data_IF_913465561171
#
_entry.id   IF_913465561171
#
_cell.length_a   1.000
_cell.length_b   1.000
_cell.length_c   1.000
_cell.angle_alpha   90.00
_cell.angle_beta   90.00
_cell.angle_gamma   90.00
#
_symmetry.space_group_name_H-M   'P 1'
#
loop_
_entity.id
_entity.type
_entity.pdbx_description
1 polymer ?
#
# COMPACT_ATOMS: atom_id res chain seq x y z
N UNK A 1 -31.27 6.48 -58.81
CA UNK A 1 -32.11 5.09 -57.75
C UNK A 1 -31.08 4.66 -56.37
N UNK A 2 -29.76 4.46 -56.44
CA UNK A 2 -29.00 3.99 -55.40
C UNK A 2 -28.42 4.66 -54.50
N UNK A 3 -28.78 5.85 -54.52
CA UNK A 3 -28.32 7.07 -53.65
C UNK A 3 -29.29 7.37 -52.69
N UNK A 4 -30.98 7.28 -53.09
CA UNK A 4 -31.60 7.16 -52.32
C UNK A 4 -32.12 5.87 -51.48
N UNK A 5 -31.54 4.51 -51.58
CA UNK A 5 -31.70 3.52 -51.38
C UNK A 5 -31.09 3.62 -50.13
N UNK A 6 -29.76 4.49 -50.12
CA UNK A 6 -28.60 4.38 -49.04
C UNK A 6 -29.08 5.08 -48.19
N UNK A 7 -29.73 6.64 -48.22
CA UNK A 7 -30.24 7.40 -47.44
C UNK A 7 -30.89 6.78 -46.48
N UNK A 8 -32.24 5.91 -47.19
CA UNK A 8 -33.16 4.70 -46.63
C UNK A 8 -32.68 3.79 -45.73
N UNK A 9 -31.52 3.40 -46.12
CA UNK A 9 -30.73 2.51 -45.40
C UNK A 9 -30.24 3.02 -43.61
N UNK A 10 -29.58 4.05 -44.01
CA UNK A 10 -29.15 4.85 -42.80
C UNK A 10 -30.00 5.23 -41.93
N UNK A 11 -31.58 5.64 -42.50
CA UNK A 11 -32.30 5.79 -41.43
C UNK A 11 -33.38 4.98 -41.13
N UNK A 12 -32.90 3.56 -41.29
CA UNK A 12 -33.43 2.32 -40.45
C UNK A 12 -32.46 2.08 -39.57
N UNK A 13 -30.62 1.89 -39.98
CA UNK A 13 -30.34 1.94 -38.79
C UNK A 13 -30.15 2.87 -37.87
N UNK A 14 -30.45 3.62 -37.86
CA UNK A 14 -30.42 5.23 -36.91
C UNK A 14 -31.81 4.90 -36.06
N UNK A 15 -33.01 3.85 -36.55
CA UNK A 15 -34.52 3.76 -36.02
C UNK A 15 -33.91 2.88 -35.15
N UNK A 16 -33.45 1.74 -35.99
CA UNK A 16 -32.90 0.76 -34.59
C UNK A 16 -32.07 0.83 -33.90
N UNK A 17 -31.23 1.63 -33.64
CA UNK A 17 -30.12 2.01 -32.74
C UNK A 17 -30.94 2.83 -31.83
N UNK A 18 -31.97 3.08 -31.78
CA UNK A 18 -32.54 3.73 -30.72
C UNK A 18 -33.89 3.32 -29.90
N UNK A 19 -34.14 1.97 -30.64
CA UNK A 19 -35.06 1.48 -30.08
C UNK A 19 -35.00 0.00 -29.21
N UNK A 20 -33.63 0.08 -28.71
CA UNK A 20 -32.74 -1.01 -27.81
C UNK A 20 -32.68 -0.21 -26.15
N UNK A 21 -33.28 1.10 -26.17
CA UNK A 21 -32.86 1.64 -24.89
C UNK A 21 -33.63 2.11 -24.25
N UNK A 22 -35.22 1.46 -25.00
CA UNK A 22 -36.96 1.96 -23.91
C UNK A 22 -37.26 0.82 -23.02
N UNK A 23 -36.01 0.24 -21.39
CA UNK A 23 -36.36 0.04 -20.95
C UNK A 23 -37.51 0.59 -19.72
N UNK A 24 -38.60 0.08 -19.89
CA UNK A 24 -39.70 0.55 -19.45
C UNK A 24 -39.72 0.87 -18.11
N UNK A 25 -40.76 2.68 -18.05
CA UNK A 25 -40.79 2.73 -17.16
C UNK A 25 -42.26 1.42 -16.00
N UNK A 26 -41.34 0.78 -15.31
CA UNK A 26 -42.40 -0.07 -14.26
C UNK A 26 -42.67 1.35 -13.53
N UNK A 27 -44.48 1.47 -13.70
CA UNK A 27 -45.16 2.12 -12.54
C UNK A 27 -44.98 1.08 -11.33
N UNK A 28 -44.23 0.98 -10.70
CA UNK A 28 -44.55 -0.13 -9.25
C UNK A 28 -45.30 0.60 -8.05
N UNK A 29 -46.22 1.21 -8.06
CA UNK A 29 -46.94 1.76 -7.03
C UNK A 29 -46.78 0.87 -5.82
N UNK A 30 -45.54 0.41 -5.09
CA UNK A 30 -45.16 -0.72 -4.20
C UNK A 30 -45.27 0.90 -3.04
N UNK A 31 -46.61 0.80 -2.17
CA UNK A 31 -46.40 1.07 -0.87
C UNK A 31 -45.66 0.97 0.06
N UNK A 32 -44.59 1.59 0.09
CA UNK A 32 -43.34 1.11 1.53
C UNK A 32 -44.05 2.05 2.40
N UNK A 33 -44.09 0.97 3.30
CA UNK A 33 -44.15 1.34 4.37
C UNK A 33 -42.76 1.66 4.76
N UNK A 34 -42.80 3.22 5.13
CA UNK A 34 -41.85 4.03 5.42
C UNK A 34 -40.77 3.43 7.47
N UNK A 35 -40.52 2.21 7.28
CA UNK A 35 -39.68 1.91 7.91
C UNK A 35 -38.54 3.20 8.43
N UNK A 36 -39.18 3.68 9.60
CA UNK A 36 -38.01 4.41 9.59
C UNK A 36 -37.00 4.69 10.72
N UNK A 37 -36.46 3.60 10.18
CA UNK A 37 -35.35 3.41 10.05
C UNK A 37 -33.86 4.23 9.92
N UNK A 38 -33.71 5.10 10.99
CA UNK A 38 -32.69 5.92 11.15
C UNK A 38 -31.01 5.83 10.66
N UNK A 39 -30.63 5.37 9.59
CA UNK A 39 -29.36 5.13 9.16
C UNK A 39 -28.86 5.89 9.94
N UNK A 40 -27.71 5.22 10.79
CA UNK A 40 -27.26 6.04 11.65
C UNK A 40 -25.73 5.81 10.58
N UNK A 41 -25.67 7.47 11.08
CA UNK A 41 -24.32 7.94 9.92
C UNK A 41 -23.12 7.93 10.39
N UNK A 42 -22.03 7.58 8.94
CA UNK A 42 -20.89 6.88 9.49
C UNK A 42 -20.12 7.98 10.62
N UNK A 43 -19.38 6.90 11.53
CA UNK A 43 -19.06 7.93 12.25
C UNK A 43 -17.41 7.30 12.20
N UNK A 44 -16.39 8.46 12.00
CA UNK A 44 -14.93 8.54 12.33
C UNK A 44 -14.74 7.97 13.71
N UNK A 45 -13.36 7.48 14.23
CA UNK A 45 -12.79 7.07 15.62
C UNK A 45 -12.79 8.19 16.41
N UNK A 46 -12.61 9.30 15.70
CA UNK A 46 -12.38 10.74 16.90
C UNK A 46 -13.98 11.07 17.01
N UNK A 47 -14.81 10.04 16.74
CA UNK A 47 -16.78 10.60 16.97
C UNK A 47 -16.53 11.38 16.34
N UNK A 48 -16.60 11.87 15.17
CA UNK A 48 -17.28 12.53 13.61
C UNK A 48 -18.14 12.15 13.13
N UNK A 49 -19.45 12.53 12.61
CA UNK A 49 -20.27 12.05 11.84
C UNK A 49 -20.05 12.70 10.62
N UNK A 50 -20.01 12.00 9.29
CA UNK A 50 -19.20 11.99 8.35
C UNK A 50 -20.70 12.23 7.04
N UNK A 51 -21.15 11.02 6.81
CA UNK A 51 -22.26 11.18 6.16
C UNK A 51 -22.64 9.94 6.13
N UNK A 52 -23.69 9.72 6.26
CA UNK A 52 -24.61 8.21 6.24
C UNK A 52 -24.56 7.22 4.94
N UNK A 53 -24.08 5.74 5.06
CA UNK A 53 -23.90 5.48 4.26
C UNK A 53 -24.97 5.53 2.75
N UNK A 54 -26.39 5.63 2.69
CA UNK A 54 -26.91 6.01 1.72
C UNK A 54 -26.66 7.26 0.76
N UNK A 55 -26.09 8.25 1.73
CA UNK A 55 -26.51 9.76 1.34
C UNK A 55 -24.30 9.25 0.78
N UNK A 56 -23.53 8.28 0.97
CA UNK A 56 -22.29 7.96 0.29
C UNK A 56 -22.90 7.50 -1.04
N UNK A 57 -23.51 6.38 -1.39
CA UNK A 57 -24.20 5.68 -2.35
C UNK A 57 -24.33 7.08 -3.44
N UNK A 58 -25.26 7.57 -2.61
CA UNK A 58 -26.11 8.78 -3.72
C UNK A 58 -24.93 9.75 -4.08
N UNK A 59 -24.17 10.30 -3.98
CA UNK A 59 -22.43 11.05 -4.24
C UNK A 59 -22.05 10.51 -4.77
N UNK A 60 -21.59 9.13 -4.83
CA UNK A 60 -21.12 8.34 -5.80
C UNK A 60 -21.76 8.00 -7.06
N UNK A 61 -22.93 7.24 -7.16
CA UNK A 61 -23.58 7.35 -8.10
C UNK A 61 -23.73 8.14 -9.07
N UNK A 62 -24.00 9.79 -8.87
CA UNK A 62 -24.22 11.39 -9.16
C UNK A 62 -22.82 11.50 -9.82
N UNK A 63 -21.67 11.14 -9.02
CA UNK A 63 -20.34 11.21 -9.50
C UNK A 63 -20.26 10.61 -10.89
N UNK A 64 -20.23 9.37 -11.09
CA UNK A 64 -20.07 8.42 -12.31
C UNK A 64 -20.96 8.35 -13.25
N UNK A 65 -22.43 9.13 -13.08
CA UNK A 65 -23.62 9.13 -13.67
C UNK A 65 -23.37 9.67 -14.87
N UNK A 66 -23.79 9.69 -16.35
CA UNK A 66 -23.74 10.76 -17.52
C UNK A 66 -24.88 11.62 -17.39
N UNK A 67 -24.12 12.95 -17.57
CA UNK A 67 -25.00 14.13 -17.61
C UNK A 67 -25.90 14.05 -19.08
N UNK A 68 -27.06 14.43 -19.80
CA UNK A 68 -27.66 14.67 -20.71
C UNK A 68 -26.45 15.09 -21.64
N UNK A 69 -25.52 15.47 -21.83
CA UNK A 69 -24.39 15.85 -22.47
C UNK A 69 -23.72 14.98 -22.88
N UNK A 70 -24.17 13.99 -22.54
CA UNK A 70 -23.06 12.45 -22.52
C UNK A 70 -21.82 12.66 -21.92
N UNK A 71 -21.13 13.45 -20.87
CA UNK A 71 -20.30 13.85 -20.50
C UNK A 71 -20.13 13.29 -18.48
N UNK A 72 -19.62 12.57 -18.48
CA UNK A 72 -19.23 11.91 -17.04
C UNK A 72 -18.03 13.00 -16.00
N UNK A 73 -18.70 13.08 -14.66
CA UNK A 73 -17.89 13.86 -13.60
C UNK A 73 -16.16 13.48 -13.32
N UNK A 74 -16.37 11.99 -13.55
CA UNK A 74 -15.03 10.62 -13.77
C UNK A 74 -14.56 10.07 -14.73
N UNK A 75 -13.31 9.87 -15.05
CA UNK A 75 -12.89 9.24 -16.32
C UNK A 75 -14.16 7.57 -16.43
N UNK A 76 -13.98 7.53 -18.16
CA UNK A 76 -14.85 6.41 -18.45
C UNK A 76 -14.37 4.83 -17.67
N UNK A 77 -13.24 4.88 -17.27
CA UNK A 77 -12.54 3.77 -16.35
C UNK A 77 -13.56 3.82 -14.83
N UNK A 78 -13.30 4.66 -14.45
CA UNK A 78 -13.76 4.74 -13.06
C UNK A 78 -15.50 4.64 -13.56
N UNK A 79 -15.93 5.01 -14.15
CA UNK A 79 -17.24 4.71 -14.48
C UNK A 79 -17.55 3.26 -14.71
N UNK A 80 -16.60 2.94 -15.18
CA UNK A 80 -17.01 0.96 -15.58
C UNK A 80 -16.69 0.38 -14.15
N UNK A 81 -15.83 0.64 -13.51
CA UNK A 81 -15.49 0.31 -12.02
C UNK A 81 -16.77 0.42 -11.51
N UNK A 82 -17.19 1.35 -11.87
CA UNK A 82 -18.36 1.72 -10.58
C UNK A 82 -19.70 0.91 -11.20
N UNK A 83 -19.98 0.48 -12.07
CA UNK A 83 -21.09 0.00 -12.82
C UNK A 83 -20.67 -1.32 -12.63
N UNK A 84 -19.62 -2.31 -12.80
CA UNK A 84 -19.10 -3.43 -12.55
C UNK A 84 -19.22 -3.99 -11.48
N UNK A 85 -19.23 -3.28 -9.88
CA UNK A 85 -19.69 -3.38 -8.54
C UNK A 85 -18.88 -4.36 -8.14
N UNK A 86 -19.15 -4.92 -7.20
CA UNK A 86 -18.07 -5.89 -6.37
C UNK A 86 -17.15 -5.11 -5.58
N UNK A 87 -16.18 -5.59 -5.42
CA UNK A 87 -14.76 -4.79 -4.56
C UNK A 87 -14.09 -3.43 -4.95
N UNK A 88 -14.21 -3.68 -6.51
CA UNK A 88 -13.83 -2.46 -6.95
C UNK A 88 -14.48 -0.84 -6.60
N UNK A 89 -15.76 -0.79 -6.53
CA UNK A 89 -17.30 -0.10 -6.08
C UNK A 89 -16.65 0.37 -4.77
N UNK A 90 -16.44 -0.92 -3.67
CA UNK A 90 -16.02 -0.85 -2.40
C UNK A 90 -14.88 0.34 -2.31
N UNK A 91 -13.50 0.06 -2.68
CA UNK A 91 -12.67 0.77 -3.13
C UNK A 91 -13.09 2.12 -3.30
N UNK A 92 -13.77 2.43 -4.16
CA UNK A 92 -14.47 3.79 -4.81
C UNK A 92 -14.77 4.57 -3.79
N UNK A 93 -15.98 3.71 -2.91
CA UNK A 93 -16.48 4.01 -1.37
C UNK A 93 -15.27 4.61 -0.35
N UNK A 94 -14.31 3.43 -0.20
CA UNK A 94 -13.48 4.45 0.64
C UNK A 94 -12.81 5.74 0.21
N UNK A 95 -12.57 4.96 -0.56
CA UNK A 95 -11.83 6.45 -1.94
C UNK A 95 -12.83 8.05 -1.64
N UNK A 96 -13.97 7.92 -1.90
CA UNK A 96 -14.92 8.99 -1.41
C UNK A 96 -14.51 9.45 0.10
N UNK A 97 -14.74 8.41 0.85
CA UNK A 97 -15.16 9.19 1.93
C UNK A 97 -13.50 9.31 2.75
N UNK A 98 -12.42 9.23 2.34
CA UNK A 98 -11.48 9.75 2.09
C UNK A 98 -10.96 11.16 1.85
N UNK A 99 -11.20 11.16 0.42
CA UNK A 99 -11.46 12.55 -0.10
C UNK A 99 -12.56 13.39 0.89
N UNK A 100 -13.87 12.86 1.05
CA UNK A 100 -14.90 13.72 2.03
C UNK A 100 -13.89 14.25 3.63
N UNK A 101 -13.17 12.99 4.35
CA UNK A 101 -12.43 13.73 5.46
C UNK A 101 -11.47 15.01 5.00
N UNK A 102 -10.71 14.85 3.78
CA UNK A 102 -9.65 15.40 3.70
C UNK A 102 -9.94 17.27 3.30
N UNK A 103 -11.07 16.89 2.37
CA UNK A 103 -11.59 18.39 1.90
C UNK A 103 -12.94 18.68 2.51
N UNK A 104 -13.38 17.83 3.21
CA UNK A 104 -14.65 18.20 3.80
C UNK A 104 -15.63 18.45 3.00
N UNK A 105 -17.32 18.71 2.96
CA UNK A 105 -18.27 18.62 2.21
C UNK A 105 -18.55 20.01 1.81
N UNK A 106 -18.13 20.87 2.60
CA UNK A 106 -18.69 21.79 2.72
C UNK A 106 -18.57 22.87 1.13
N UNK A 107 -19.47 23.55 0.45
CA UNK A 107 -19.89 24.60 -0.93
C UNK A 107 -18.29 25.31 -0.47
N UNK A 108 -18.06 26.00 0.10
CA UNK A 108 -16.75 26.71 0.85
C UNK A 108 -15.69 26.25 0.06
N UNK A 109 -15.41 25.00 0.55
CA UNK A 109 -13.86 24.34 0.25
C UNK A 109 -14.12 23.70 -1.22
N UNK A 110 -15.03 23.58 -1.78
CA UNK A 110 -15.03 23.79 -3.28
C UNK A 110 -14.19 24.82 -4.09
N UNK A 111 -15.00 25.51 -4.24
CA UNK A 111 -13.84 27.01 -4.59
C UNK A 111 -12.27 26.81 -4.26
N UNK A 112 -11.98 26.62 -3.09
CA UNK A 112 -10.81 26.56 -2.97
C UNK A 112 -9.65 25.19 -3.60
N UNK A 113 -10.29 24.04 -3.34
CA UNK A 113 -10.16 22.89 -4.35
C UNK A 113 -10.26 23.40 -5.96
N UNK A 114 -11.24 23.86 -6.25
CA UNK A 114 -11.16 24.50 -8.18
C UNK A 114 -10.20 25.94 -8.28
N UNK A 115 -9.88 26.22 -7.02
CA UNK A 115 -8.74 27.64 -7.49
C UNK A 115 -7.25 26.90 -7.30
N UNK A 116 -6.98 26.05 -6.48
CA UNK A 116 -6.00 25.03 -6.49
C UNK A 116 -5.83 24.20 -7.64
N UNK A 117 -6.73 24.66 -8.92
CA UNK A 117 -6.13 23.75 -10.03
C UNK A 117 -5.03 24.28 -10.48
N UNK A 118 -4.24 22.84 -10.21
CA UNK A 118 -2.67 22.96 -11.22
C UNK A 118 -3.05 23.72 -12.06
N UNK A 119 -2.20 24.81 -12.00
CA UNK A 119 -1.74 25.88 -12.74
C UNK A 119 -0.44 25.04 -13.34
N UNK A 120 -0.42 24.01 -14.54
CA UNK A 120 0.85 23.64 -14.83
C UNK A 120 1.63 25.26 -15.62
N UNK A 121 2.77 25.41 -14.69
CA UNK A 121 3.70 26.04 -15.09
C UNK A 121 5.10 25.74 -15.46
N UNK A 122 4.86 25.48 -17.03
CA UNK A 122 6.34 24.92 -17.73
C UNK A 122 7.45 26.20 -17.37
N UNK A 123 7.60 27.02 -16.78
CA UNK A 123 8.80 27.44 -16.42
C UNK A 123 9.43 27.36 -14.92
N UNK A 124 9.03 26.32 -14.59
CA UNK A 124 9.06 25.81 -13.24
C UNK A 124 9.88 24.71 -13.46
N UNK A 125 11.00 23.97 -13.63
CA UNK A 125 11.70 22.88 -14.03
C UNK A 125 12.12 22.03 -13.26
N UNK A 126 11.49 22.38 -12.16
CA UNK A 126 11.01 20.83 -10.90
C UNK A 126 9.66 21.09 -10.90
N UNK A 127 9.22 19.15 -10.41
CA UNK A 127 7.79 18.92 -10.01
C UNK A 127 7.84 18.69 -8.58
N UNK A 128 6.44 19.51 -8.26
CA UNK A 128 6.46 19.77 -6.84
C UNK A 128 4.93 18.10 -6.64
N UNK A 129 5.78 17.36 -5.74
CA UNK A 129 5.14 17.07 -5.19
C UNK A 129 4.66 17.74 -3.77
N UNK A 130 3.21 18.26 -3.36
CA UNK A 130 2.89 18.75 -2.43
C UNK A 130 2.60 18.27 -1.49
N UNK A 131 3.62 17.64 -0.09
CA UNK A 131 3.92 17.56 0.99
C UNK A 131 2.46 18.33 1.65
N UNK A 132 1.65 18.35 2.77
CA UNK A 132 0.19 19.31 3.21
C UNK A 132 0.59 20.42 3.99
N UNK A 133 2.08 20.23 4.32
CA UNK A 133 2.76 21.76 5.12
C UNK A 133 3.23 22.76 3.58
N UNK A 134 3.02 23.82 3.46
CA UNK A 134 3.00 24.57 2.58
C UNK A 134 4.32 25.42 2.87
N UNK A 135 5.24 25.31 2.71
CA UNK A 135 6.68 25.76 3.33
C UNK A 135 7.47 25.92 1.68
N UNK A 136 7.19 26.97 0.89
CA UNK A 136 8.22 27.71 -0.05
C UNK A 136 9.94 27.26 0.52
N UNK A 137 10.29 26.30 0.04
CA UNK A 137 11.77 26.31 0.02
C UNK A 137 12.47 27.01 -0.83
N UNK A 138 13.10 27.69 -0.89
CA UNK A 138 14.20 29.00 -1.94
C UNK A 138 15.18 27.96 -1.87
N UNK A 139 15.62 27.74 -3.02
CA UNK A 139 16.72 27.16 -3.58
C UNK A 139 18.12 27.64 -3.24
N UNK A 140 18.14 28.70 -2.85
CA UNK A 140 18.75 29.67 -1.89
C UNK A 140 19.51 29.01 -0.31
N UNK A 141 18.20 28.74 -0.25
CA UNK A 141 18.57 27.61 1.40
C UNK A 141 18.84 26.26 1.04
N UNK A 142 18.72 25.64 -0.04
CA UNK A 142 19.16 24.74 -0.05
C UNK A 142 20.74 24.41 -0.61
N UNK A 143 20.90 25.23 -1.51
CA UNK A 143 22.42 25.77 -1.44
C UNK A 143 23.33 26.60 -0.51
N UNK A 144 22.55 26.93 0.61
CA UNK A 144 23.39 27.22 1.73
C UNK A 144 24.05 26.10 2.75
N UNK A 145 22.83 25.18 2.85
CA UNK A 145 23.17 24.46 3.45
C UNK A 145 24.12 23.03 2.47
N UNK A 146 24.16 22.93 1.52
CA UNK A 146 25.47 22.08 0.82
C UNK A 146 26.69 22.68 0.70
N UNK A 147 26.63 24.39 1.08
CA UNK A 147 27.97 24.90 0.64
C UNK A 147 28.39 24.94 2.18
N UNK A 148 27.51 24.55 3.14
CA UNK A 148 28.05 24.86 4.89
C UNK A 148 29.34 22.83 5.06
N UNK A 149 28.87 22.06 3.91
CA UNK A 149 29.72 20.84 4.25
C UNK A 149 30.47 20.58 4.01
N UNK A 150 31.86 21.55 3.20
CA UNK A 150 32.86 21.52 3.10
C UNK A 150 33.64 22.22 3.70
N UNK A 151 34.63 21.42 3.89
CA UNK A 151 35.91 21.72 5.17
C UNK A 151 35.65 22.40 6.91
N UNK A 152 36.10 20.88 7.42
CA UNK A 152 37.81 21.19 8.14
C UNK A 152 38.03 19.51 8.73
N UNK A 153 38.43 18.75 7.68
CA UNK A 153 39.72 17.67 7.81
C UNK A 153 40.48 18.23 8.64
N UNK A 154 40.78 18.69 10.07
CA UNK A 154 41.65 18.35 10.88
C UNK A 154 41.63 18.03 12.76
N UNK A 155 42.59 17.40 12.97
CA UNK A 155 42.96 17.29 14.27
C UNK A 155 41.83 16.89 15.26
N UNK A 156 42.12 15.66 15.79
CA UNK A 156 42.73 14.81 16.72
C UNK A 156 41.81 15.24 17.73
N UNK A 157 40.64 14.14 18.29
CA UNK A 157 40.45 13.47 19.46
C UNK A 157 39.55 12.73 19.39
N UNK A 158 40.07 11.35 20.36
CA UNK A 158 39.85 9.91 20.33
C UNK A 158 38.22 9.29 20.51
N UNK A 159 38.15 8.77 19.20
CA UNK A 159 36.94 7.68 19.02
C UNK A 159 36.76 6.35 19.93
N UNK A 160 35.41 6.36 20.93
CA UNK A 160 35.24 5.04 21.23
C UNK A 160 35.77 4.26 19.85
N UNK A 161 36.16 3.18 19.93
CA UNK A 161 36.72 1.70 19.35
C UNK A 161 35.25 1.00 19.35
N UNK A 162 34.50 1.04 18.33
CA UNK A 162 33.65 0.41 18.00
C UNK A 162 34.25 -0.77 16.77
N UNK A 163 35.19 -1.14 16.79
CA UNK A 163 36.27 -2.19 16.03
C UNK A 163 35.62 -3.23 16.67
N UNK A 164 34.69 -4.04 17.72
CA UNK A 164 34.67 -5.06 18.59
C UNK A 164 33.21 -5.29 18.25
N UNK A 165 32.46 -5.54 17.28
CA UNK A 165 31.54 -5.98 16.94
C UNK A 165 31.94 -6.74 15.58
N UNK A 166 33.32 -8.11 15.61
CA UNK A 166 33.35 -9.01 14.70
C UNK A 166 32.37 -9.92 15.08
N UNK A 167 31.36 -9.80 14.03
CA UNK A 167 30.74 -10.93 13.55
C UNK A 167 30.90 -11.32 12.45
N UNK A 168 31.31 -12.84 13.05
CA UNK A 168 32.15 -14.03 11.85
C UNK A 168 30.84 -14.51 11.64
N UNK A 169 30.46 -14.06 10.21
CA UNK A 169 29.40 -14.79 9.76
C UNK A 169 30.02 -16.16 9.07
N UNK A 170 29.89 -17.31 10.24
CA UNK A 170 29.97 -18.57 9.79
C UNK A 170 30.12 -19.30 8.19
N UNK A 171 31.19 -18.69 7.30
CA UNK A 171 31.30 -19.36 5.87
C UNK A 171 30.87 -20.68 5.86
N UNK A 172 29.83 -20.77 4.73
CA UNK A 172 29.39 -22.08 3.91
C UNK A 172 30.48 -23.29 3.85
N UNK A 173 30.73 -23.76 4.72
CA UNK A 173 31.47 -25.24 4.39
C UNK A 173 31.31 -25.94 5.81
N UNK A 174 30.31 -26.28 6.38
CA UNK A 174 29.90 -27.23 7.60
C UNK A 174 29.37 -28.70 6.89
N UNK A 175 30.45 -29.31 6.17
CA UNK A 175 30.25 -31.16 6.16
C UNK A 175 29.07 -31.84 7.62
N UNK A 176 28.44 -32.59 6.90
CA UNK A 176 26.79 -32.85 8.16
C UNK A 176 27.84 -34.14 8.38
N UNK A 177 28.59 -34.57 9.20
CA UNK A 177 29.00 -35.69 9.79
C UNK A 177 28.31 -35.24 11.59
N UNK A 178 27.37 -36.43 11.61
CA UNK A 178 26.34 -37.49 12.32
C UNK A 178 26.11 -36.67 13.65
N UNK A 179 25.01 -36.17 14.01
CA UNK A 179 23.92 -36.33 14.89
C UNK A 179 23.94 -36.80 16.34
N UNK A 180 23.76 -35.96 17.24
CA UNK A 180 23.88 -36.66 18.76
C UNK A 180 23.71 -35.12 19.46
N UNK A 181 22.40 -34.39 19.52
CA UNK A 181 22.93 -33.21 20.76
C UNK A 181 23.30 -32.09 20.03
N UNK A 182 23.85 -31.75 18.81
CA UNK A 182 24.34 -30.33 18.29
C UNK A 182 23.70 -29.31 17.63
N UNK A 183 21.81 -30.10 17.36
CA UNK A 183 21.25 -29.01 17.07
C UNK A 183 20.93 -27.95 17.92
N UNK A 184 20.76 -28.37 19.03
CA UNK A 184 19.81 -27.54 20.32
C UNK A 184 21.15 -26.15 20.20
N UNK A 185 22.43 -26.20 20.24
CA UNK A 185 22.72 -24.86 20.40
C UNK A 185 22.36 -24.17 19.19
N UNK A 186 22.70 -24.20 18.27
CA UNK A 186 22.84 -23.30 17.20
C UNK A 186 21.62 -22.94 16.46
N UNK A 187 21.01 -23.62 17.32
CA UNK A 187 19.26 -23.49 16.93
C UNK A 187 19.20 -22.06 18.16
N UNK A 188 19.55 -22.41 19.16
CA UNK A 188 19.46 -21.46 20.24
C UNK A 188 20.52 -19.83 20.14
N UNK A 189 21.00 -19.99 19.69
CA UNK A 189 22.04 -18.84 18.87
C UNK A 189 21.86 -18.27 17.63
N UNK A 190 20.39 -18.80 16.53
CA UNK A 190 19.79 -18.22 15.49
C UNK A 190 18.93 -17.69 16.08
N UNK A 191 18.24 -18.26 17.58
CA UNK A 191 17.21 -17.66 18.07
C UNK A 191 17.09 -16.32 19.16
N UNK A 192 18.61 -16.43 19.37
CA UNK A 192 18.71 -14.99 19.83
C UNK A 192 19.57 -13.86 19.19
N UNK A 193 20.13 -14.28 17.96
CA UNK A 193 19.88 -13.82 16.98
C UNK A 193 18.94 -12.80 16.57
N UNK A 194 18.11 -13.48 16.19
CA UNK A 194 16.69 -13.17 15.32
C UNK A 194 15.94 -12.29 16.83
N UNK A 195 15.85 -12.32 18.32
CA UNK A 195 15.69 -11.40 19.60
C UNK A 195 16.03 -10.58 19.28
N UNK A 196 17.86 -10.31 19.42
CA UNK A 196 18.43 -9.07 19.27
C UNK A 196 17.88 -7.93 18.04
N UNK A 197 17.52 -8.42 17.38
CA UNK A 197 17.06 -7.73 15.36
C UNK A 197 16.18 -6.85 15.82
N UNK A 198 14.80 -7.89 16.46
CA UNK A 198 13.23 -7.95 17.04
C UNK A 198 13.66 -6.24 17.64
N UNK A 199 14.35 -6.69 18.51
CA UNK A 199 14.56 -5.83 19.96
C UNK A 199 14.93 -4.29 19.12
N UNK A 200 15.99 -4.54 18.31
CA UNK A 200 16.42 -3.13 17.67
C UNK A 200 15.62 -2.16 17.20
N UNK A 201 14.90 -2.82 16.24
CA UNK A 201 13.80 -2.67 15.38
C UNK A 201 12.76 -1.70 16.70
N UNK A 202 12.51 -2.48 17.41
CA UNK A 202 11.02 -1.68 18.70
C UNK A 202 12.13 -0.49 18.73
N UNK A 203 13.11 -0.45 19.47
CA UNK A 203 13.94 0.70 19.71
C UNK A 203 13.88 1.32 18.85
N UNK A 204 14.22 1.69 17.74
CA UNK A 204 13.92 2.72 16.04
C UNK A 204 12.84 3.02 16.42
N UNK A 205 11.67 2.12 16.48
CA UNK A 205 10.16 2.87 16.05
C UNK A 205 9.97 3.26 17.76
N UNK A 206 10.35 3.07 18.62
CA UNK A 206 9.98 4.11 20.20
C UNK A 206 10.92 5.19 19.82
N UNK A 207 11.77 5.43 19.01
CA UNK A 207 12.47 6.61 18.70
C UNK A 207 11.51 7.76 18.10
N UNK A 208 11.00 6.74 17.00
CA UNK A 208 9.97 7.92 15.92
C UNK A 208 8.67 7.89 16.39
N UNK A 209 8.32 7.62 17.58
CA UNK A 209 7.13 7.73 18.36
C UNK A 209 6.91 8.78 19.19
N UNK A 210 8.65 8.93 19.70
CA UNK A 210 8.65 9.79 21.07
C UNK A 210 7.91 11.41 20.02
N UNK A 211 6.98 12.21 20.58
CA UNK A 211 6.04 13.26 19.59
C UNK A 211 7.03 14.41 19.25
N UNK A 212 7.93 14.58 20.45
CA UNK A 212 8.98 15.84 20.33
C UNK A 212 9.64 16.23 19.19
N UNK A 213 10.00 15.35 17.84
CA UNK A 213 10.79 15.84 17.07
C UNK A 213 10.37 16.87 16.37
N UNK A 214 11.23 17.97 15.87
CA UNK A 214 11.07 19.09 15.23
C UNK A 214 10.51 18.56 13.75
N UNK A 215 9.48 19.00 13.04
CA UNK A 215 9.06 18.29 11.92
C UNK A 215 10.36 18.43 10.63
N UNK A 216 11.18 19.80 10.66
CA UNK A 216 12.22 19.81 9.78
C UNK A 216 13.15 18.74 9.67
N UNK A 217 13.32 18.30 11.20
CA UNK A 217 13.97 17.44 11.62
C UNK A 217 13.70 16.12 10.51
N UNK A 218 12.41 15.86 11.15
CA UNK A 218 12.15 14.58 10.54
C UNK A 218 12.66 13.74 9.15
N UNK A 219 12.34 14.54 8.53
CA UNK A 219 12.37 14.61 6.87
C UNK A 219 13.86 13.64 6.73
N UNK A 220 14.89 13.78 7.01
CA UNK A 220 16.58 13.47 6.70
C UNK A 220 16.11 12.00 7.99
N UNK A 221 15.72 12.67 8.70
CA UNK A 221 15.80 10.98 9.94
C UNK A 221 14.90 9.77 9.38
N UNK A 222 13.65 9.91 8.47
CA UNK A 222 12.68 8.79 7.98
C UNK A 222 13.56 8.52 6.93
N UNK A 223 14.15 9.36 5.93
CA UNK A 223 14.97 8.22 4.94
C UNK A 223 15.83 7.20 5.18
N UNK A 224 17.10 7.95 6.46
CA UNK A 224 17.96 7.39 7.29
C UNK A 224 17.34 6.28 7.74
N UNK A 225 15.89 6.04 8.43
CA UNK A 225 15.48 5.58 9.18
C UNK A 225 14.58 4.46 8.38
N UNK A 226 14.05 4.79 7.33
CA UNK A 226 13.60 3.80 6.88
C UNK A 226 14.63 2.83 5.72
N UNK A 227 15.67 3.38 5.54
CA UNK A 227 17.28 2.45 4.81
C UNK A 227 17.67 1.46 5.73
N UNK A 228 17.21 1.91 7.20
CA UNK A 228 17.40 1.27 8.29
C UNK A 228 16.69 -0.16 8.19
N UNK A 229 15.46 0.22 8.56
CA UNK A 229 14.32 -0.86 8.39
C UNK A 229 14.45 -1.66 7.69
N UNK A 230 14.59 -1.60 5.98
CA UNK A 230 14.21 -1.72 4.59
C UNK A 230 15.88 -2.83 5.35
N UNK A 231 16.90 -2.61 5.47
CA UNK A 231 17.91 -3.42 5.29
C UNK A 231 17.68 -4.30 6.65
N UNK A 232 17.41 -3.66 7.67
CA UNK A 232 16.58 -4.49 8.88
C UNK A 232 15.34 -5.79 8.50
N UNK A 233 15.16 -5.36 7.73
CA UNK A 233 13.61 -6.84 7.08
C UNK A 233 14.61 -7.47 5.97
N UNK A 234 14.98 -7.21 5.12
CA UNK A 234 15.74 -8.04 4.37
C UNK A 234 16.82 -8.95 4.89
N UNK A 235 17.35 -8.78 6.29
CA UNK A 235 17.81 -9.55 6.82
C UNK A 235 17.56 -10.59 7.52
N UNK A 236 16.22 -9.76 7.86
CA UNK A 236 14.99 -11.01 8.65
C UNK A 236 14.65 -12.29 7.52
N UNK A 237 14.41 -11.98 6.82
CA UNK A 237 14.19 -12.79 5.39
C UNK A 237 14.95 -14.03 4.96
N UNK A 238 16.21 -12.99 5.21
CA UNK A 238 17.75 -13.84 4.86
C UNK A 238 17.28 -15.32 6.19
N UNK A 239 17.30 -14.54 7.27
CA UNK A 239 17.25 -15.81 8.40
C UNK A 239 15.68 -16.72 8.13
N UNK A 240 14.75 -16.11 8.04
CA UNK A 240 13.92 -17.34 7.60
C UNK A 240 13.99 -18.17 6.22
N UNK A 241 14.82 -17.43 5.38
CA UNK A 241 15.11 -18.64 4.43
C UNK A 241 16.18 -19.74 4.76
N UNK A 242 16.82 -19.17 5.66
CA UNK A 242 18.11 -20.30 6.22
C UNK A 242 17.48 -21.30 6.94
N UNK A 243 16.38 -20.51 8.04
CA UNK A 243 15.67 -21.62 8.56
C UNK A 243 15.12 -22.43 8.33
N UNK A 244 14.81 -21.85 7.29
CA UNK A 244 13.22 -22.84 6.30
C UNK A 244 14.27 -23.97 5.54
N UNK A 245 15.75 -23.77 5.00
CA UNK A 245 16.63 -24.96 4.67
C UNK A 245 16.95 -25.91 5.49
N UNK A 246 17.26 -25.53 6.62
CA UNK A 246 17.53 -26.31 7.75
C UNK A 246 16.94 -27.09 8.45
N UNK A 247 15.37 -26.93 8.46
CA UNK A 247 13.85 -27.53 8.61
C UNK A 247 13.99 -28.67 7.70
N UNK A 248 14.37 -27.94 6.09
CA UNK A 248 13.52 -28.77 5.51
C UNK A 248 15.37 -30.10 5.09
N UNK A 249 16.25 -29.94 5.76
CA UNK A 249 17.23 -31.03 6.11
C UNK A 249 17.03 -31.99 6.93
N UNK A 250 16.18 -31.25 8.15
CA UNK A 250 16.11 -32.01 9.40
C UNK A 250 15.18 -32.93 8.95
N UNK A 251 14.20 -32.30 7.90
CA UNK A 251 13.09 -33.56 7.56
C UNK A 251 13.76 -34.76 6.40
N UNK A 252 14.49 -34.50 5.37
CA UNK A 252 14.96 -35.62 4.68
C UNK A 252 16.24 -36.45 4.97
N UNK A 253 16.48 -36.04 6.45
CA UNK A 253 17.53 -36.74 6.99
C UNK A 253 16.60 -37.84 8.12
N UNK A 254 15.41 -37.09 8.45
CA UNK A 254 14.28 -37.87 9.17
C UNK A 254 13.90 -38.81 8.37
N UNK A 255 13.65 -38.18 7.31
CA UNK A 255 13.14 -39.67 6.05
C UNK A 255 14.07 -40.85 5.61
N UNK A 256 15.38 -40.48 5.74
CA UNK A 256 16.28 -40.91 5.44
C UNK A 256 16.65 -42.20 6.91
N UNK A 257 16.93 -42.10 7.34
CA UNK A 257 16.94 -42.87 8.57
C UNK A 257 15.49 -43.69 9.32
N UNK A 258 14.42 -43.31 8.68
CA UNK A 258 12.77 -44.54 8.56
C UNK A 258 13.43 -45.58 7.45
N UNK A 259 13.84 -44.96 6.35
CA UNK A 259 14.17 -45.82 5.32
C UNK A 259 14.99 -46.68 5.69
N UNK A 260 16.10 -46.50 6.73
CA UNK A 260 17.26 -47.40 7.38
C UNK A 260 17.02 -48.22 8.22
N UNK A 261 16.45 -47.93 9.00
CA UNK A 261 15.69 -48.63 10.49
C UNK A 261 14.26 -49.73 9.96
N UNK A 262 13.72 -49.53 8.98
CA UNK A 262 13.07 -50.77 9.52
C UNK A 262 12.70 -51.57 7.65
N UNK A 263 13.57 -52.81 7.77
CA UNK A 263 13.42 -53.65 6.68
C UNK A 263 12.32 -54.07 5.84
N UNK A 264 11.01 -53.83 6.93
CA UNK A 264 9.35 -54.04 6.03
C UNK A 264 9.23 -52.63 5.59
N UNK A 265 9.42 -51.33 5.27
CA UNK A 265 9.39 -50.47 4.66
C UNK A 265 10.09 -50.68 3.40
N UNK A 266 11.00 -51.09 3.57
CA UNK A 266 12.15 -51.13 1.89
C UNK A 266 10.79 -51.91 1.03
N UNK A 267 10.62 -53.39 1.61
CA UNK A 267 9.43 -54.32 0.39
C UNK A 267 8.43 -53.35 0.27
N UNK A 268 7.74 -52.32 1.15
CA UNK A 268 6.40 -51.74 0.92
C UNK A 268 6.74 -51.02 -0.97
N UNK A 269 7.42 -49.77 -0.08
CA UNK A 269 8.30 -48.79 -1.24
C UNK A 269 8.04 -49.09 -2.65
N UNK A 270 9.32 -50.20 -2.83
CA UNK A 270 9.86 -50.86 -3.57
C UNK A 270 8.53 -51.98 -4.77
N UNK A 271 7.31 -51.68 -4.36
CA UNK A 271 6.57 -51.92 -4.98
C UNK A 271 5.30 -50.77 -5.94
N UNK A 272 6.03 -50.10 -5.72
CA UNK A 272 5.11 -49.00 -6.84
C UNK A 272 6.48 -48.40 -7.75
#
# INVERSE_FOLDING_TARGET
MAIQRIKDLERELRRAKRGADNGGDNDDEGDAKDDEGEDEPIKYPDGTAVISADALRMRLRRLCSLKKSGKSHVSDEVRKDYLGGGEKREWLEIALLEAIKVHGTDRKLYNRVKERQWKYNPSVPEFFVEDETTTCLRRSDLTREVATTEVEDKTSATAPDTSRLGLEIPSENIKPELVGHKVAPDLEKFMTSVQNRVNGVCEMISVLTDVEIPVAARKVGYTTLSNKLEKCQNQLEECYSRLASILTDIQMEGLDQLHNTDPKMKQFLGKY
#
